data_IF_236165993484
#
_entry.id   IF_236165993484
#
_cell.length_a   1.000
_cell.length_b   1.000
_cell.length_c   1.000
_cell.angle_alpha   90.00
_cell.angle_beta   90.00
_cell.angle_gamma   90.00
#
_symmetry.space_group_name_H-M   'P 1'
#
loop_
_entity.id
_entity.type
_entity.pdbx_description
1 polymer ?
#
# COMPACT_ATOMS: atom_id res chain seq x y z
N UNK A 1 -12.52 -3.14 41.19
CA UNK A 1 -11.64 -2.67 41.48
C UNK A 1 -10.08 -2.96 41.11
N UNK A 2 -10.20 -3.26 39.60
CA UNK A 2 -8.95 -3.64 38.92
C UNK A 2 -8.43 -3.14 37.20
N UNK A 3 -9.26 -2.34 37.12
CA UNK A 3 -9.40 -1.67 36.10
C UNK A 3 -8.60 -0.53 35.79
N UNK A 4 -8.31 0.35 36.71
CA UNK A 4 -7.36 1.36 37.34
C UNK A 4 -5.88 1.35 37.61
N UNK A 5 -5.35 0.16 37.76
CA UNK A 5 -3.91 0.43 37.82
C UNK A 5 -2.82 0.17 36.72
N UNK A 6 -3.60 -0.31 34.96
CA UNK A 6 -3.21 -0.50 34.08
C UNK A 6 -2.45 0.70 33.25
N UNK A 7 -3.04 2.25 33.73
CA UNK A 7 -2.91 3.02 32.94
C UNK A 7 -1.34 4.08 33.12
N UNK A 8 -1.15 4.00 34.03
CA UNK A 8 -0.58 4.93 34.76
C UNK A 8 1.69 4.08 34.89
N UNK A 9 1.37 2.91 34.49
CA UNK A 9 2.64 1.94 34.11
C UNK A 9 3.20 1.99 33.13
N UNK A 10 2.08 2.72 31.50
CA UNK A 10 2.48 2.38 30.09
C UNK A 10 3.24 3.98 29.77
N UNK A 11 2.84 4.82 30.30
CA UNK A 11 3.57 6.05 30.25
C UNK A 11 4.98 6.15 30.40
N UNK A 12 5.10 5.78 31.47
CA UNK A 12 6.81 5.55 32.51
C UNK A 12 7.89 4.73 31.26
N UNK A 13 7.12 3.13 30.71
CA UNK A 13 8.18 2.72 30.16
C UNK A 13 8.56 2.90 28.97
N UNK A 14 7.18 3.64 28.28
CA UNK A 14 7.61 4.38 27.22
C UNK A 14 9.02 5.70 27.07
N UNK A 15 8.99 6.06 28.20
CA UNK A 15 10.23 6.45 28.24
C UNK A 15 11.73 6.57 28.60
N UNK A 16 12.02 4.71 28.56
CA UNK A 16 12.96 4.14 28.86
C UNK A 16 13.49 3.17 27.63
N UNK A 17 12.67 3.16 26.54
CA UNK A 17 13.47 2.58 25.14
C UNK A 17 13.87 3.77 24.55
N UNK A 18 15.28 3.28 24.21
CA UNK A 18 15.65 4.17 22.91
C UNK A 18 15.08 4.45 22.15
N UNK A 19 14.56 5.53 21.47
CA UNK A 19 13.00 5.56 20.54
C UNK A 19 13.39 4.85 19.32
N UNK A 20 12.19 3.95 19.37
CA UNK A 20 11.99 2.69 18.63
C UNK A 20 11.27 3.67 17.65
N UNK A 21 11.47 4.04 16.49
CA UNK A 21 11.03 4.06 15.20
C UNK A 21 9.81 3.44 14.84
N UNK A 22 8.66 4.09 14.81
CA UNK A 22 7.13 3.40 14.88
C UNK A 22 7.31 2.80 13.36
N UNK A 23 6.66 1.43 13.24
CA UNK A 23 6.69 0.99 11.76
C UNK A 23 8.30 0.73 11.67
N UNK A 24 9.03 0.23 12.35
CA UNK A 24 10.58 -0.21 11.83
C UNK A 24 10.83 -1.10 10.62
N UNK A 25 9.71 -2.14 10.04
CA UNK A 25 9.91 -3.13 9.54
C UNK A 25 9.72 -2.07 7.94
N UNK A 26 10.12 -3.14 6.93
CA UNK A 26 10.44 -2.73 5.66
C UNK A 26 8.64 -2.79 4.85
N UNK A 27 8.38 -1.35 4.56
CA UNK A 27 7.01 -1.58 4.47
C UNK A 27 6.29 -2.17 3.05
N UNK A 28 7.36 -2.58 2.20
CA UNK A 28 7.25 -2.74 0.74
C UNK A 28 7.81 -4.78 0.74
N UNK A 29 7.01 -5.73 1.57
CA UNK A 29 7.55 -7.20 1.59
C UNK A 29 7.32 -7.58 0.25
N UNK A 30 6.58 -7.39 -0.90
CA UNK A 30 6.94 -7.82 -2.10
C UNK A 30 7.75 -6.92 -3.29
N UNK A 31 8.55 -5.98 -3.22
CA UNK A 31 9.43 -5.94 -3.54
C UNK A 31 10.48 -4.87 -2.67
N UNK A 32 11.37 -5.89 -1.93
CA UNK A 32 11.89 -5.25 -0.96
C UNK A 32 13.65 -5.08 -1.44
N UNK A 33 13.82 -3.83 -1.33
CA UNK A 33 15.76 -3.79 -1.26
C UNK A 33 16.56 -3.52 0.24
N UNK A 34 17.82 -3.59 0.29
CA UNK A 34 18.39 -3.53 1.40
C UNK A 34 18.95 -2.33 1.47
N UNK A 35 18.67 -0.91 0.74
CA UNK A 35 19.50 0.23 0.88
C UNK A 35 18.32 0.83 1.15
N UNK A 36 17.82 0.97 2.36
CA UNK A 36 16.07 1.84 2.21
C UNK A 36 16.67 2.49 3.76
N UNK A 37 15.98 3.31 3.98
CA UNK A 37 15.79 4.33 5.56
C UNK A 37 14.86 4.51 5.83
N UNK A 38 14.04 4.06 6.76
CA UNK A 38 12.81 4.86 7.78
C UNK A 38 12.62 6.25 8.19
N UNK A 39 11.61 7.10 7.61
CA UNK A 39 11.38 8.44 7.98
C UNK A 39 10.40 8.60 9.29
N UNK A 40 9.57 7.16 9.79
CA UNK A 40 8.82 7.33 10.69
C UNK A 40 9.67 8.26 11.84
N UNK A 41 8.60 8.26 12.34
CA UNK A 41 8.83 9.01 13.92
C UNK A 41 8.34 10.60 14.24
N UNK A 42 9.45 11.41 14.72
CA UNK A 42 8.51 13.00 14.83
C UNK A 42 8.92 13.60 13.58
N UNK A 43 8.04 14.37 12.96
CA UNK A 43 8.24 15.61 12.29
C UNK A 43 7.39 16.60 13.23
N UNK A 44 7.79 18.28 12.40
CA UNK A 44 7.48 19.27 12.57
C UNK A 44 6.01 19.42 11.84
N UNK A 45 5.01 19.86 12.50
CA UNK A 45 3.58 19.90 11.93
C UNK A 45 2.99 21.67 12.09
N UNK A 46 1.93 21.43 11.01
CA UNK A 46 1.30 22.43 11.28
C UNK A 46 -0.07 22.08 10.46
N UNK A 47 -1.23 22.95 10.75
CA UNK A 47 -2.49 23.10 9.93
C UNK A 47 -3.56 24.38 9.68
N UNK A 48 -3.98 24.50 8.87
CA UNK A 48 -4.74 25.57 8.07
C UNK A 48 -5.90 24.89 7.14
N UNK A 49 -7.10 25.98 7.42
CA UNK A 49 -8.13 26.08 6.62
C UNK A 49 -7.60 27.08 5.27
N UNK A 50 -7.16 27.62 5.36
CA UNK A 50 -6.35 28.06 4.24
C UNK A 50 -5.99 27.29 2.79
N UNK A 51 -6.09 27.38 1.67
CA UNK A 51 -6.21 26.13 0.64
C UNK A 51 -5.41 27.75 -0.32
N UNK A 52 -5.09 28.37 -0.34
CA UNK A 52 -4.46 29.37 -1.40
C UNK A 52 -2.85 29.19 -1.79
N UNK A 53 -2.49 29.48 -2.65
CA UNK A 53 -1.01 29.73 -3.28
C UNK A 53 -0.42 30.49 -2.49
N UNK A 54 -0.63 31.39 -1.78
CA UNK A 54 0.02 32.27 -1.08
C UNK A 54 0.09 31.90 0.40
N UNK A 55 -0.83 30.80 1.11
CA UNK A 55 -0.69 29.95 2.40
C UNK A 55 0.46 29.10 1.53
N UNK A 56 0.60 28.31 0.68
CA UNK A 56 1.44 27.39 0.42
C UNK A 56 2.97 28.55 0.34
N UNK A 57 3.40 29.08 -0.11
CA UNK A 57 4.60 30.42 -0.20
C UNK A 57 4.96 30.53 1.33
N UNK A 58 4.24 30.81 2.19
CA UNK A 58 4.08 31.16 3.70
C UNK A 58 4.79 29.71 4.81
N UNK A 59 4.32 28.85 3.82
CA UNK A 59 4.57 27.28 5.11
C UNK A 59 5.87 26.92 4.56
N UNK A 60 6.17 27.24 3.29
CA UNK A 60 7.56 27.03 2.69
C UNK A 60 8.87 28.00 3.05
N UNK A 61 8.49 29.22 3.55
CA UNK A 61 9.62 29.67 4.11
C UNK A 61 9.56 29.61 5.59
N UNK A 62 8.75 29.30 6.24
CA UNK A 62 8.25 29.20 7.67
C UNK A 62 10.02 27.96 7.81
N UNK A 63 10.53 29.37 9.10
CA UNK A 63 12.38 27.82 9.88
C UNK A 63 11.41 27.22 10.52
N UNK A 64 10.66 26.94 11.10
CA UNK A 64 9.93 25.78 11.99
C UNK A 64 8.42 26.16 12.18
N UNK A 65 7.65 24.80 12.28
CA UNK A 65 6.21 24.79 12.32
C UNK A 65 6.24 24.41 14.12
N UNK A 66 4.93 24.96 14.70
CA UNK A 66 5.00 24.94 15.88
C UNK A 66 4.37 23.82 16.75
N UNK A 67 3.99 22.65 16.03
CA UNK A 67 3.53 21.63 16.70
C UNK A 67 4.85 20.78 16.12
N UNK A 68 4.47 19.22 16.55
CA UNK A 68 5.55 17.75 15.95
C UNK A 68 4.23 17.12 15.98
N UNK A 69 4.71 16.02 15.24
CA UNK A 69 3.53 15.33 14.65
C UNK A 69 4.56 13.62 14.57
N UNK A 70 3.93 12.57 14.94
CA UNK A 70 4.71 11.17 15.48
C UNK A 70 3.96 10.68 13.59
N UNK A 71 4.43 10.67 13.11
CA UNK A 71 4.55 9.62 11.43
C UNK A 71 4.77 8.22 11.45
N UNK A 72 4.03 7.24 11.18
CA UNK A 72 2.83 7.54 10.32
C UNK A 72 1.48 7.58 10.26
N UNK A 73 1.31 8.48 12.10
CA UNK A 73 -0.08 7.99 12.32
C UNK A 73 -0.66 9.37 12.39
N UNK A 74 -2.41 9.60 11.62
CA UNK A 74 -2.94 10.90 11.31
C UNK A 74 -2.99 11.62 12.56
N UNK A 75 -3.46 13.32 12.55
CA UNK A 75 -3.64 13.94 13.32
C UNK A 75 -4.64 13.23 14.29
N UNK A 76 -6.10 12.57 13.65
CA UNK A 76 -6.77 11.86 14.85
C UNK A 76 -6.78 11.34 15.90
N UNK A 77 -5.22 10.36 15.15
CA UNK A 77 -5.08 8.76 16.16
C UNK A 77 -4.70 9.28 17.53
N UNK A 78 -4.32 8.84 18.80
CA UNK A 78 -3.58 9.28 20.10
C UNK A 78 -2.41 9.06 19.66
N UNK A 79 -1.80 8.08 18.87
CA UNK A 79 -0.61 7.91 18.75
C UNK A 79 0.07 8.71 17.66
N UNK A 80 -0.22 9.46 17.39
CA UNK A 80 0.16 10.54 16.69
C UNK A 80 1.07 12.06 17.49
N UNK A 81 0.52 11.80 19.03
CA UNK A 81 0.17 12.62 19.57
C UNK A 81 -0.04 14.22 19.30
N UNK A 82 -0.97 14.51 18.78
CA UNK A 82 -1.92 15.42 18.43
C UNK A 82 -3.57 14.91 18.44
N UNK A 83 -4.03 14.06 18.64
CA UNK A 83 -5.22 13.84 18.95
C UNK A 83 -6.53 14.79 19.04
N UNK A 84 -6.37 15.56 17.39
CA UNK A 84 -7.56 16.35 16.88
C UNK A 84 -8.20 15.70 16.01
N UNK A 85 -9.61 16.14 16.30
CA UNK A 85 -10.91 15.28 15.34
C UNK A 85 -11.79 16.27 14.41
N UNK A 86 -10.97 17.31 15.28
CA UNK A 86 -11.58 18.31 14.38
C UNK A 86 -11.58 18.33 12.74
N UNK A 87 -12.26 19.10 12.04
CA UNK A 87 -11.98 19.06 10.08
C UNK A 87 -11.35 19.95 10.25
N UNK A 88 -9.89 19.95 9.19
CA UNK A 88 -9.05 20.64 8.70
C UNK A 88 -8.63 20.63 7.11
N UNK A 89 -8.26 21.02 6.08
CA UNK A 89 -8.56 21.09 4.84
C UNK A 89 -6.83 20.79 4.58
N UNK A 90 -5.92 21.74 5.05
CA UNK A 90 -4.42 21.29 4.99
C UNK A 90 -3.78 20.90 5.92
N UNK A 91 -2.75 20.06 5.89
CA UNK A 91 -1.50 19.86 7.06
C UNK A 91 -0.65 20.01 6.07
N UNK A 92 0.80 20.32 6.90
CA UNK A 92 2.33 20.47 6.79
C UNK A 92 2.83 19.67 7.46
N UNK A 93 4.02 19.40 6.86
CA UNK A 93 4.86 18.21 7.86
C UNK A 93 6.20 18.64 6.92
N UNK A 94 7.68 18.94 7.85
CA UNK A 94 8.66 19.12 7.87
C UNK A 94 9.37 18.15 8.31
N UNK A 95 10.61 18.00 7.82
CA UNK A 95 11.69 17.19 8.67
C UNK A 95 12.86 16.81 8.01
N UNK A 96 14.35 16.96 8.69
CA UNK A 96 15.23 17.21 8.31
C UNK A 96 15.54 15.43 7.70
N UNK A 97 16.80 15.28 7.10
CA UNK A 97 17.24 13.83 6.58
C UNK A 97 18.48 13.74 6.13
N UNK A 98 19.14 12.59 6.02
CA UNK A 98 20.82 12.41 5.56
C UNK A 98 20.59 11.51 4.52
N UNK A 99 21.01 11.48 3.70
CA UNK A 99 21.20 10.33 2.79
C UNK A 99 22.37 9.54 3.79
N UNK A 100 22.32 8.38 3.83
CA UNK A 100 23.47 7.40 4.04
C UNK A 100 24.30 7.42 3.78
N UNK A 101 25.86 7.33 3.95
CA UNK A 101 27.18 7.78 2.88
C UNK A 101 27.13 6.73 2.31
N UNK A 102 26.95 4.97 2.90
CA UNK A 102 27.18 4.01 2.32
C UNK A 102 26.26 3.92 0.67
N UNK A 103 25.53 4.80 0.27
CA UNK A 103 24.69 4.63 -0.93
C UNK A 103 25.57 5.82 -1.85
N UNK A 104 26.55 6.19 -1.94
CA UNK A 104 27.48 6.63 -2.69
C UNK A 104 26.95 7.47 -3.71
N UNK A 105 27.13 7.12 -4.79
CA UNK A 105 26.08 7.96 -6.22
C UNK A 105 25.11 7.41 -6.53
N UNK A 106 24.19 6.35 -5.96
CA UNK A 106 22.81 5.65 -6.31
C UNK A 106 21.62 6.90 -6.49
N UNK A 107 20.52 6.59 -7.28
CA UNK A 107 19.83 7.16 -7.00
C UNK A 107 18.92 7.11 -5.84
N UNK A 108 18.36 8.17 -5.26
CA UNK A 108 17.58 8.22 -3.98
C UNK A 108 15.73 8.56 -4.78
N UNK A 109 14.83 7.31 -4.06
CA UNK A 109 13.72 7.74 -4.17
C UNK A 109 13.13 7.80 -2.51
N UNK A 110 11.94 8.43 -2.53
CA UNK A 110 11.16 9.16 -1.69
C UNK A 110 10.26 8.19 -1.80
N UNK A 111 9.31 7.20 -1.36
CA UNK A 111 8.28 6.73 -1.41
C UNK A 111 7.34 7.11 0.27
N UNK A 112 6.26 6.73 -0.23
CA UNK A 112 5.07 7.30 0.98
C UNK A 112 4.22 6.05 1.12
N UNK A 113 3.41 5.38 1.59
CA UNK A 113 2.89 4.39 1.72
C UNK A 113 1.67 4.57 1.42
N UNK A 114 0.85 5.79 1.91
CA UNK A 114 -0.51 6.40 1.78
C UNK A 114 -0.19 7.46 2.12
N UNK A 115 -1.06 8.55 2.00
CA UNK A 115 -1.09 9.92 2.06
C UNK A 115 -2.58 10.45 1.79
N UNK A 116 -3.40 10.59 3.17
CA UNK A 116 -5.00 11.12 2.65
C UNK A 116 -5.27 12.69 2.74
N UNK A 117 -5.50 13.24 1.31
CA UNK A 117 -5.81 12.63 0.36
C UNK A 117 -4.82 13.74 -0.74
N UNK A 118 -4.59 14.34 -0.67
CA UNK A 118 -3.51 14.89 -1.99
C UNK A 118 -1.86 15.75 -1.03
N UNK A 119 -1.57 14.94 -1.38
CA UNK A 119 0.02 15.19 -1.52
C UNK A 119 0.77 16.10 -2.16
N UNK A 120 1.62 17.06 -1.83
CA UNK A 120 2.61 17.34 -2.43
C UNK A 120 3.62 17.75 -1.89
N UNK A 121 5.04 17.19 -2.60
CA UNK A 121 6.39 17.38 -2.34
C UNK A 121 7.33 18.36 -2.46
N UNK A 122 8.12 18.44 -1.50
CA UNK A 122 9.08 19.37 -1.56
C UNK A 122 10.50 18.72 -1.18
N UNK A 123 11.60 18.96 -1.64
CA UNK A 123 13.04 18.83 -1.31
C UNK A 123 13.87 19.82 -0.89
N UNK A 124 14.35 20.56 -0.42
CA UNK A 124 15.24 20.98 -0.18
C UNK A 124 14.66 22.84 -0.41
N UNK A 125 13.56 23.15 -0.59
CA UNK A 125 12.67 24.30 -1.37
C UNK A 125 12.02 23.86 -2.53
N UNK A 126 12.57 22.88 -3.10
CA UNK A 126 12.46 22.36 -4.48
C UNK A 126 11.20 21.85 -4.90
N UNK A 127 10.27 22.07 -5.60
CA UNK A 127 9.05 21.20 -6.00
C UNK A 127 9.14 19.79 -6.43
N UNK A 128 8.93 18.75 -5.85
CA UNK A 128 9.16 17.51 -6.68
C UNK A 128 8.18 16.75 -7.65
N UNK A 129 6.84 16.83 -6.88
CA UNK A 129 6.01 16.41 -7.33
C UNK A 129 4.18 16.45 -6.44
N UNK A 130 3.14 16.39 -7.15
CA UNK A 130 2.05 15.69 -6.72
C UNK A 130 1.23 14.21 -6.35
N UNK A 131 0.79 13.68 -5.57
CA UNK A 131 0.01 12.60 -6.17
C UNK A 131 -1.41 13.37 -5.17
N UNK A 132 -2.66 12.36 -5.94
CA UNK A 132 -3.91 12.51 -5.83
C UNK A 132 -4.12 11.02 -5.21
N UNK A 133 -4.56 10.25 -4.00
CA UNK A 133 -5.46 9.30 -4.14
C UNK A 133 -4.38 8.76 -2.52
N UNK A 134 -5.84 8.68 -1.70
CA UNK A 134 -5.87 8.28 -0.28
C UNK A 134 -4.99 7.84 0.40
N UNK A 135 -4.72 6.57 -0.38
CA UNK A 135 -4.82 4.81 0.50
C UNK A 135 -3.61 4.34 -0.53
N UNK A 136 -3.36 4.51 -1.87
CA UNK A 136 -2.59 4.02 -2.81
C UNK A 136 -1.03 4.40 -2.78
N UNK A 137 0.05 3.82 -2.91
CA UNK A 137 1.39 4.44 -2.55
C UNK A 137 2.20 4.71 -3.60
N UNK A 138 2.97 5.81 -3.25
CA UNK A 138 3.81 6.60 -4.24
C UNK A 138 5.11 6.96 -4.03
N UNK A 139 5.64 7.13 -5.16
CA UNK A 139 6.90 7.67 -4.63
C UNK A 139 7.69 8.66 -6.02
N UNK A 140 8.69 9.40 -5.61
CA UNK A 140 9.48 10.57 -6.29
C UNK A 140 10.79 9.63 -6.59
N UNK A 141 11.45 10.06 -7.55
CA UNK A 141 13.08 10.23 -7.58
C UNK A 141 13.80 11.75 -6.90
N UNK A 142 14.27 11.96 -6.02
CA UNK A 142 14.39 13.22 -5.64
C UNK A 142 16.22 13.67 -5.42
N UNK A 143 16.58 12.51 -6.57
CA UNK A 143 18.09 12.86 -6.34
C UNK A 143 18.58 14.41 -6.67
N UNK A 144 18.44 14.82 -7.95
CA UNK A 144 18.19 15.60 -8.14
C UNK A 144 18.42 17.57 -7.60
N UNK A 145 17.66 17.14 -6.38
CA UNK A 145 16.93 18.06 -5.41
C UNK A 145 18.25 18.03 -4.45
N UNK A 146 18.79 16.43 -4.08
CA UNK A 146 19.48 16.24 -2.58
C UNK A 146 20.24 17.64 -2.59
N UNK A 147 20.96 18.00 -1.03
CA UNK A 147 22.35 18.83 -0.96
C UNK A 147 23.42 17.34 -0.23
N UNK A 148 24.67 17.28 -0.37
CA UNK A 148 25.32 16.90 0.27
C UNK A 148 25.29 15.96 1.66
N UNK A 149 24.77 17.22 2.57
CA UNK A 149 24.54 17.21 3.80
C UNK A 149 23.40 16.84 4.40
N UNK A 150 22.71 17.58 5.20
CA UNK A 150 21.70 17.72 5.84
C UNK A 150 20.34 18.16 4.53
N UNK A 151 19.30 17.52 4.37
CA UNK A 151 17.83 17.76 3.58
C UNK A 151 16.93 17.88 4.05
N UNK A 152 16.27 18.55 3.93
CA UNK A 152 14.94 18.65 3.80
C UNK A 152 13.68 18.48 3.34
N UNK A 153 13.04 17.74 3.61
CA UNK A 153 11.62 17.18 3.11
C UNK A 153 10.25 18.11 3.76
N UNK A 154 9.75 18.58 3.05
CA UNK A 154 8.01 19.53 3.43
C UNK A 154 7.06 18.62 2.32
N UNK A 155 6.23 18.39 3.42
CA UNK A 155 4.87 17.90 2.56
C UNK A 155 3.65 18.51 3.29
N UNK A 156 2.70 19.04 2.31
CA UNK A 156 1.64 19.02 2.40
C UNK A 156 0.38 17.88 2.01
N UNK A 157 -0.57 17.93 3.34
CA UNK A 157 -1.74 16.90 2.67
C UNK A 157 -3.13 18.04 2.32
N UNK A 158 -3.90 17.84 1.67
CA UNK A 158 -4.92 18.68 1.47
C UNK A 158 -6.22 17.52 1.94
N UNK A 159 -7.34 17.58 2.20
CA UNK A 159 -7.78 16.55 2.69
C UNK A 159 -9.05 17.13 3.18
N UNK A 160 -10.52 17.26 2.01
CA UNK A 160 -11.85 17.75 2.32
C UNK A 160 -13.00 16.45 1.82
N UNK A 161 -12.94 15.81 2.75
CA UNK A 161 -13.70 14.53 3.11
C UNK A 161 -14.94 14.60 2.87
N UNK A 162 -15.82 16.06 3.35
CA UNK A 162 -17.17 16.23 2.95
C UNK A 162 -17.72 17.40 1.91
N UNK A 163 -16.36 17.66 0.84
CA UNK A 163 -16.79 18.05 -0.37
C UNK A 163 -17.46 16.96 -1.94
N UNK A 164 -16.74 15.71 -1.26
CA UNK A 164 -17.39 15.01 -2.06
C UNK A 164 -16.37 14.93 -3.20
N UNK A 165 -15.40 15.21 -3.27
CA UNK A 165 -14.32 15.23 -4.29
C UNK A 165 -13.24 14.20 -4.12
N UNK A 166 -13.57 13.55 -3.06
CA UNK A 166 -12.64 12.46 -2.74
C UNK A 166 -13.20 11.22 -2.10
N UNK A 167 -12.84 10.25 -2.32
CA UNK A 167 -13.84 8.98 -2.13
C UNK A 167 -13.21 9.14 -0.34
N UNK A 168 -13.81 8.19 0.91
CA UNK A 168 -13.62 8.55 1.81
C UNK A 168 -14.01 7.57 2.97
N UNK A 169 -14.12 6.38 2.24
CA UNK A 169 -14.85 5.19 2.88
C UNK A 169 -15.64 5.03 4.16
N UNK A 170 -15.47 4.87 5.24
CA UNK A 170 -16.12 5.06 6.24
C UNK A 170 -15.57 6.02 7.23
N UNK A 171 -14.90 7.11 6.84
CA UNK A 171 -14.34 8.35 7.28
C UNK A 171 -16.12 8.98 7.33
N UNK A 172 -15.77 9.50 9.02
CA UNK A 172 -17.10 10.53 9.17
C UNK A 172 -17.31 11.63 8.56
N UNK A 173 -17.98 12.18 8.05
CA UNK A 173 -18.36 13.82 7.56
C UNK A 173 -19.00 14.22 8.80
N UNK A 174 -19.14 13.92 10.18
CA UNK A 174 -18.66 14.65 11.11
C UNK A 174 -18.15 14.41 12.10
N UNK A 175 -18.34 15.41 13.00
CA UNK A 175 -17.22 15.32 14.28
C UNK A 175 -17.24 14.19 15.05
N UNK A 176 -18.29 13.36 15.30
CA UNK A 176 -18.55 11.95 16.06
C UNK A 176 -18.81 11.24 14.92
N UNK A 177 -18.06 9.66 15.19
CA UNK A 177 -18.38 8.81 14.52
C UNK A 177 -20.08 8.43 15.04
N UNK A 178 -20.92 8.03 13.62
CA UNK A 178 -22.14 8.15 13.70
C UNK A 178 -22.59 6.95 13.17
N UNK A 179 -23.70 5.82 13.11
CA UNK A 179 -23.76 4.18 12.23
C UNK A 179 -22.71 3.92 11.89
N UNK A 180 -22.32 3.85 10.67
CA UNK A 180 -21.07 2.86 10.08
C UNK A 180 -19.76 4.31 9.65
N UNK A 181 -20.39 4.94 10.28
CA UNK A 181 -18.95 5.93 9.57
C UNK A 181 -18.61 6.17 10.99
N UNK A 182 -17.04 5.72 10.93
CA UNK A 182 -15.58 6.07 12.42
C UNK A 182 -15.03 7.43 11.57
N UNK A 183 -13.85 7.42 12.94
CA UNK A 183 -13.26 8.84 13.11
C UNK A 183 -12.19 9.11 11.79
N UNK A 184 -12.26 9.90 11.30
CA UNK A 184 -11.56 10.34 10.08
C UNK A 184 -10.06 9.91 9.99
N UNK A 185 -9.10 10.75 9.36
CA UNK A 185 -7.52 10.28 9.12
C UNK A 185 -7.19 11.06 7.72
N UNK A 186 -6.27 12.40 8.44
CA UNK A 186 -6.44 13.53 7.75
C UNK A 186 -4.58 13.47 7.76
N UNK A 187 -3.76 13.56 6.69
CA UNK A 187 -2.40 13.31 6.25
C UNK A 187 -1.94 12.08 5.88
N UNK A 188 -0.57 11.68 6.46
CA UNK A 188 0.63 10.59 6.25
C UNK A 188 0.16 9.26 7.44
N UNK A 189 -0.59 8.35 6.91
CA UNK A 189 -1.09 7.49 7.61
C UNK A 189 -0.33 6.28 7.36
N UNK A 190 0.54 6.19 6.51
CA UNK A 190 1.62 4.80 6.25
C UNK A 190 2.73 5.42 6.25
N UNK A 191 3.86 4.60 6.08
CA UNK A 191 5.49 4.54 6.40
C UNK A 191 5.87 5.57 5.27
N UNK A 192 6.82 6.39 5.45
CA UNK A 192 7.54 6.79 4.63
C UNK A 192 8.74 6.59 4.59
N UNK A 193 9.23 6.24 3.81
CA UNK A 193 11.07 5.94 3.68
C UNK A 193 11.49 6.23 2.13
N UNK A 194 12.77 6.13 2.36
CA UNK A 194 13.83 6.45 1.35
C UNK A 194 14.45 4.97 1.33
N UNK A 195 14.56 4.97 -0.55
CA UNK A 195 15.34 3.55 -1.01
C UNK A 195 16.29 4.43 -1.73
N UNK A 196 16.99 3.46 -2.01
CA UNK A 196 18.52 3.82 -3.17
C UNK A 196 18.85 2.35 -3.97
N UNK A 197 18.88 3.59 -5.17
CA UNK A 197 18.51 2.74 -6.35
C UNK A 197 20.02 2.51 -6.81
N UNK A 198 20.37 1.86 -8.07
CA UNK A 198 21.58 2.76 -8.79
C UNK A 198 20.83 3.27 -10.35
N UNK A 199 21.53 3.53 -11.44
CA UNK A 199 21.34 4.54 -12.48
C UNK A 199 20.58 4.09 -12.98
N UNK A 200 20.40 2.55 -13.42
CA UNK A 200 19.50 1.25 -13.96
C UNK A 200 18.79 0.45 -12.85
N UNK A 201 17.09 0.35 -13.00
CA UNK A 201 17.08 -0.36 -11.90
C UNK A 201 16.03 -0.83 -11.94
N UNK A 202 14.81 -2.04 -10.95
CA UNK A 202 13.86 -2.84 -11.35
C UNK A 202 12.74 -1.36 -11.42
N UNK A 203 11.94 -1.23 -11.53
CA UNK A 203 11.24 -0.25 -11.12
C UNK A 203 9.49 -1.25 -10.54
N UNK A 204 8.91 -2.08 -11.45
CA UNK A 204 8.14 -3.02 -10.90
C UNK A 204 8.15 -4.08 -11.69
N UNK A 205 7.27 -5.20 -11.14
CA UNK A 205 7.20 -6.37 -11.49
C UNK A 205 5.98 -7.01 -11.32
N UNK A 206 5.34 -7.77 -12.36
CA UNK A 206 3.94 -8.80 -11.99
C UNK A 206 5.08 -10.43 -11.96
N UNK A 207 4.72 -11.20 -11.22
CA UNK A 207 4.16 -12.32 -10.75
C UNK A 207 3.30 -13.11 -11.33
N UNK A 208 3.22 -14.02 -12.11
CA UNK A 208 1.93 -14.83 -12.39
C UNK A 208 2.16 -15.88 -12.28
N UNK A 209 1.79 -16.51 -11.42
CA UNK A 209 1.74 -18.00 -11.24
C UNK A 209 0.66 -18.63 -12.07
N UNK A 210 1.69 -20.44 -12.52
CA UNK A 210 0.38 -21.26 -13.57
C UNK A 210 0.57 -22.33 -13.12
N UNK A 211 -0.05 -22.81 -12.40
CA UNK A 211 0.60 -24.07 -11.50
C UNK A 211 0.33 -25.31 -12.62
N UNK A 212 -0.90 -25.11 -13.74
CA UNK A 212 -1.29 -26.01 -14.97
C UNK A 212 -0.19 -26.03 -15.07
N UNK A 213 0.71 -25.25 -15.80
CA UNK A 213 1.55 -25.31 -16.76
C UNK A 213 3.43 -26.08 -15.67
N UNK A 214 3.11 -25.72 -14.58
CA UNK A 214 4.12 -25.78 -13.38
C UNK A 214 5.42 -24.96 -13.79
N UNK A 215 4.74 -23.54 -13.76
CA UNK A 215 5.27 -22.83 -14.21
C UNK A 215 5.33 -21.14 -13.80
N UNK A 216 6.10 -20.12 -13.68
CA UNK A 216 5.67 -18.50 -13.22
C UNK A 216 6.51 -17.56 -14.19
N UNK A 217 5.24 -17.11 -14.51
CA UNK A 217 5.58 -15.62 -15.44
C UNK A 217 6.20 -14.64 -15.03
N UNK A 218 7.02 -14.31 -15.49
CA UNK A 218 7.37 -12.55 -15.41
C UNK A 218 7.85 -11.69 -15.58
N UNK A 219 7.08 -10.26 -15.72
CA UNK A 219 7.14 -8.97 -16.59
C UNK A 219 7.96 -8.31 -15.37
N UNK A 220 8.64 -8.17 -16.11
CA UNK A 220 9.44 -6.41 -15.33
C UNK A 220 9.29 -5.40 -16.35
N UNK A 221 9.69 -3.93 -15.50
CA UNK A 221 9.83 -2.71 -15.67
C UNK A 221 11.32 -2.50 -15.74
N UNK A 222 12.15 -1.99 -16.18
CA UNK A 222 13.19 -1.46 -15.73
C UNK A 222 13.16 0.18 -16.06
N UNK A 223 13.80 0.53 -14.80
CA UNK A 223 14.08 2.12 -15.43
C UNK A 223 15.67 2.16 -15.81
N UNK A 224 16.04 3.24 -16.74
CA UNK A 224 17.26 3.61 -17.06
C UNK A 224 17.77 2.71 -18.54
N UNK A 225 18.99 3.01 -17.96
CA UNK A 225 19.12 2.30 -19.81
C UNK A 225 19.98 0.59 -19.46
N UNK A 226 19.40 -0.25 -20.27
CA UNK A 226 19.58 -1.18 -20.79
C UNK A 226 20.44 -1.81 -21.45
N UNK A 227 20.84 -1.62 -21.66
CA UNK A 227 22.18 -1.93 -22.80
C UNK A 227 22.98 -3.04 -22.54
N UNK A 228 23.18 -4.38 -22.74
CA UNK A 228 24.00 -4.82 -22.05
C UNK A 228 24.05 -5.38 -20.35
N UNK A 229 22.54 -5.38 -20.19
CA UNK A 229 22.03 -6.11 -19.20
C UNK A 229 21.45 -7.07 -19.17
N UNK A 230 21.71 -8.16 -17.92
CA UNK A 230 20.92 -9.27 -17.67
C UNK A 230 20.22 -9.15 -16.57
N UNK A 231 19.21 -9.48 -16.94
CA UNK A 231 17.80 -9.96 -15.41
C UNK A 231 17.91 -11.34 -15.17
N UNK A 232 18.27 -11.74 -13.78
CA UNK A 232 18.16 -12.79 -13.38
C UNK A 232 17.74 -13.24 -12.26
N UNK A 233 16.84 -14.14 -12.22
CA UNK A 233 15.55 -14.37 -11.67
C UNK A 233 16.11 -15.84 -10.72
N UNK A 234 16.11 -15.96 -9.61
CA UNK A 234 16.63 -16.86 -8.71
C UNK A 234 14.84 -17.07 -7.57
N UNK A 235 14.43 -18.29 -7.82
CA UNK A 235 13.37 -18.78 -7.14
C UNK A 235 14.25 -19.92 -6.11
N UNK A 236 13.37 -19.61 -4.20
CA UNK A 236 13.76 -20.08 -3.49
C UNK A 236 12.91 -21.26 -2.45
N UNK A 237 12.76 -22.40 -2.51
CA UNK A 237 12.44 -23.03 -0.97
C UNK A 237 13.39 -22.98 0.14
N UNK A 238 12.72 -23.06 1.20
CA UNK A 238 13.79 -22.88 2.33
C UNK A 238 15.44 -22.81 1.99
N UNK A 239 15.58 -21.78 1.49
CA UNK A 239 17.34 -21.02 1.39
C UNK A 239 17.58 -22.18 -0.30
N UNK A 240 17.15 -22.74 -0.53
CA UNK A 240 17.91 -23.82 -1.79
C UNK A 240 17.30 -22.89 -2.76
N UNK A 241 17.86 -22.96 -3.98
CA UNK A 241 17.59 -22.43 -5.26
C UNK A 241 17.03 -23.42 -6.02
N UNK A 242 15.88 -23.52 -6.31
CA UNK A 242 14.99 -24.65 -7.33
C UNK A 242 14.45 -24.29 -8.18
N UNK A 243 15.06 -23.00 -9.18
CA UNK A 243 14.79 -22.53 -10.16
C UNK A 243 15.56 -21.18 -10.53
N UNK A 244 16.33 -20.87 -11.46
CA UNK A 244 17.03 -20.08 -12.18
C UNK A 244 16.40 -19.76 -13.39
N UNK A 245 16.93 -17.96 -13.86
CA UNK A 245 16.84 -17.98 -15.27
C UNK A 245 17.65 -17.09 -15.43
N UNK A 246 18.42 -16.29 -16.64
CA UNK A 246 19.09 -14.97 -17.08
C UNK A 246 18.41 -14.76 -18.48
N UNK A 247 18.13 -14.15 -18.41
CA UNK A 247 17.81 -13.58 -19.49
C UNK A 247 18.16 -11.76 -20.11
N UNK A 248 18.04 -11.73 -21.74
CA UNK A 248 18.44 -9.77 -21.59
C UNK A 248 17.57 -9.22 -21.08
N UNK A 249 18.26 -8.30 -20.16
CA UNK A 249 16.89 -6.96 -19.88
C UNK A 249 16.97 -6.03 -21.01
N UNK A 250 15.33 -6.02 -21.21
CA UNK A 250 14.99 -4.87 -22.18
C UNK A 250 14.33 -3.70 -21.29
N UNK A 251 13.62 -2.79 -21.66
CA UNK A 251 12.82 -1.73 -20.66
C UNK A 251 11.93 -2.89 -20.20
N UNK A 252 10.88 -2.84 -21.09
CA UNK A 252 9.92 -4.60 -20.92
C UNK A 252 10.81 -5.59 -20.92
N UNK A 253 10.67 -6.73 -19.88
CA UNK A 253 11.12 -8.14 -20.23
C UNK A 253 10.20 -8.89 -19.43
N UNK A 254 9.62 -9.68 -20.41
CA UNK A 254 8.60 -11.15 -19.73
C UNK A 254 9.75 -12.54 -20.53
N UNK A 255 9.32 -13.09 -19.47
CA UNK A 255 10.19 -14.43 -19.16
C UNK A 255 9.25 -15.68 -18.27
N UNK A 256 9.46 -16.56 -19.01
CA UNK A 256 8.65 -17.79 -17.54
C UNK A 256 10.03 -18.61 -17.13
N UNK A 257 9.46 -19.02 -16.04
CA UNK A 257 10.67 -19.81 -15.20
C UNK A 257 9.65 -21.35 -14.94
N UNK A 258 9.85 -22.42 -15.57
CA UNK A 258 9.51 -23.89 -14.92
C UNK A 258 10.02 -24.28 -13.58
N UNK A 259 8.83 -24.89 -12.99
CA UNK A 259 9.11 -25.37 -11.71
C UNK A 259 8.55 -27.05 -11.47
N UNK A 260 9.46 -27.77 -11.63
CA UNK A 260 9.12 -29.51 -12.03
C UNK A 260 8.55 -29.32 -10.64
N UNK A 261 8.97 -29.55 -9.57
CA UNK A 261 8.59 -29.96 -8.60
C UNK A 261 7.82 -29.11 -7.52
N UNK A 262 6.96 -28.05 -7.79
CA UNK A 262 5.97 -27.06 -7.32
C UNK A 262 5.20 -27.54 -6.69
N UNK A 263 5.25 -26.27 -5.19
CA UNK A 263 4.22 -26.42 -4.13
C UNK A 263 3.03 -25.42 -4.38
N UNK A 264 2.06 -26.09 -4.03
CA UNK A 264 0.80 -25.16 -4.15
C UNK A 264 0.66 -24.19 -2.74
N UNK A 265 0.61 -23.52 -3.09
CA UNK A 265 -0.64 -21.95 -1.98
C UNK A 265 -1.41 -22.48 -1.69
N UNK A 266 -1.80 -22.69 -0.59
CA UNK A 266 -3.53 -22.84 -0.55
C UNK A 266 -3.53 -22.54 0.84
N UNK A 267 -4.90 -22.32 1.53
CA UNK A 267 -5.70 -21.59 3.13
C UNK A 267 -5.26 -22.80 3.82
N UNK A 268 -4.88 -24.44 3.72
CA UNK A 268 -4.50 -25.08 4.54
C UNK A 268 -2.97 -24.72 4.56
N UNK A 269 -2.07 -25.00 3.43
CA UNK A 269 -0.69 -24.93 3.23
C UNK A 269 -0.28 -23.79 2.52
N UNK A 270 0.08 -22.28 3.16
CA UNK A 270 0.38 -21.29 2.42
C UNK A 270 1.50 -21.53 2.25
N UNK A 271 2.08 -22.10 1.46
CA UNK A 271 3.51 -21.95 0.33
C UNK A 271 3.85 -20.87 -0.23
N UNK A 272 4.84 -20.26 0.47
CA UNK A 272 5.54 -19.10 -0.17
C UNK A 272 7.11 -19.43 -0.99
N UNK A 273 7.61 -19.49 -2.19
CA UNK A 273 8.52 -19.32 -3.13
C UNK A 273 8.90 -17.68 -2.51
N UNK A 274 10.51 -17.79 -2.00
CA UNK A 274 11.06 -16.57 -2.35
C UNK A 274 11.47 -15.97 -3.55
N UNK A 275 11.70 -15.09 -4.21
CA UNK A 275 12.33 -14.61 -5.15
C UNK A 275 13.48 -13.55 -5.05
N UNK A 276 14.38 -13.99 -6.00
CA UNK A 276 15.41 -12.86 -5.90
C UNK A 276 15.79 -12.35 -7.14
N UNK A 277 15.36 -11.15 -7.79
CA UNK A 277 15.72 -10.72 -9.02
C UNK A 277 16.94 -9.54 -8.83
N UNK A 278 18.02 -9.65 -9.78
CA UNK A 278 18.70 -9.04 -10.14
C UNK A 278 19.49 -8.52 -11.51
N UNK A 279 19.89 -7.37 -11.30
CA UNK A 279 20.48 -6.70 -12.80
C UNK A 279 21.71 -6.72 -12.82
N UNK A 280 22.31 -7.17 -13.24
CA UNK A 280 23.72 -8.01 -13.99
C UNK A 280 24.44 -6.87 -14.72
N UNK A 281 25.41 -6.30 -14.97
CA UNK A 281 26.02 -5.51 -15.68
C UNK A 281 27.44 -6.00 -14.97
N UNK A 282 28.29 -6.11 -16.51
CA UNK A 282 29.59 -7.01 -16.56
C UNK A 282 29.74 -7.97 -15.42
N UNK A 283 28.74 -8.87 -15.14
CA UNK A 283 29.13 -9.88 -13.63
C UNK A 283 28.72 -9.29 -12.69
N UNK A 284 28.59 -8.09 -12.26
CA UNK A 284 28.19 -7.72 -11.15
C UNK A 284 26.77 -7.30 -11.14
N UNK A 285 26.12 -7.78 -9.86
CA UNK A 285 24.49 -7.29 -9.60
C UNK A 285 25.27 -5.93 -9.06
N UNK A 286 23.98 -4.74 -9.88
CA UNK A 286 24.02 -3.29 -9.97
C UNK A 286 22.75 -3.19 -9.25
N UNK A 287 21.55 -3.79 -9.28
CA UNK A 287 20.13 -3.87 -8.67
C UNK A 287 19.89 -5.19 -7.84
N UNK A 288 19.72 -5.22 -6.73
CA UNK A 288 18.65 -6.51 -6.56
C UNK A 288 17.47 -6.14 -5.62
N UNK A 289 16.41 -6.66 -5.60
CA UNK A 289 14.90 -7.04 -5.55
C UNK A 289 14.24 -8.21 -4.72
N UNK A 290 14.20 -8.64 -3.69
CA UNK A 290 13.85 -9.55 -2.58
C UNK A 290 11.77 -9.39 -2.88
N UNK A 291 11.40 -10.52 -3.28
CA UNK A 291 9.78 -10.62 -3.40
C UNK A 291 9.85 -12.16 -3.47
N UNK A 292 8.18 -12.32 -3.36
CA UNK A 292 7.81 -13.95 -2.82
C UNK A 292 6.95 -13.70 -3.54
N UNK A 293 5.81 -15.36 -4.08
CA UNK A 293 4.74 -15.59 -4.68
C UNK A 293 4.15 -16.92 -4.12
N UNK A 294 3.25 -17.27 -4.60
CA UNK A 294 2.58 -18.91 -4.01
C UNK A 294 1.50 -18.90 -4.95
N UNK A 295 2.15 -20.46 -5.55
CA UNK A 295 1.61 -21.02 -6.76
C UNK A 295 0.44 -21.58 -6.54
N UNK A 296 -0.65 -20.59 -7.15
CA UNK A 296 -1.87 -21.19 -7.40
C UNK A 296 -2.31 -20.17 -8.73
N UNK A 297 -4.05 -21.11 -8.65
CA UNK A 297 -5.05 -20.42 -9.58
C UNK A 297 -6.04 -20.01 -9.13
N UNK A 298 -7.03 -19.55 -9.38
CA UNK A 298 -8.72 -18.71 -8.92
C UNK A 298 -9.36 -19.09 -10.16
N UNK A 299 -10.49 -19.93 -10.03
CA UNK A 299 -11.25 -20.14 -10.86
C UNK A 299 -13.29 -19.91 -10.53
N UNK A 300 -13.38 -19.29 -11.52
CA UNK A 300 -15.13 -19.52 -10.90
C UNK A 300 -16.04 -20.35 -12.20
N UNK A 301 -16.51 -21.71 -11.89
CA UNK A 301 -17.80 -22.18 -12.21
C UNK A 301 -18.50 -22.48 -12.12
N UNK A 302 -19.54 -21.92 -12.71
CA UNK A 302 -20.67 -21.74 -12.35
C UNK A 302 -20.85 -20.79 -10.99
N UNK A 303 -21.64 -21.11 -9.91
CA UNK A 303 -21.61 -20.93 -8.21
C UNK A 303 -20.73 -20.59 -7.54
N UNK A 304 -19.49 -21.37 -8.29
CA UNK A 304 -18.68 -22.04 -6.87
C UNK A 304 -17.36 -21.16 -7.63
N UNK A 305 -16.50 -20.90 -6.53
CA UNK A 305 -15.31 -20.34 -6.81
C UNK A 305 -14.15 -21.15 -6.50
N UNK A 306 -13.06 -21.45 -7.12
CA UNK A 306 -12.72 -22.78 -6.92
C UNK A 306 -10.79 -21.86 -6.13
N UNK A 307 -10.25 -22.73 -5.56
CA UNK A 307 -8.61 -22.35 -5.53
C UNK A 307 -8.27 -23.80 -5.81
N UNK A 308 -6.89 -23.92 -7.06
CA UNK A 308 -6.51 -24.94 -7.31
C UNK A 308 -7.60 -25.97 -7.51
N UNK A 309 -8.75 -25.72 -8.06
CA UNK A 309 -9.92 -27.07 -8.53
C UNK A 309 -10.44 -27.52 -7.53
N UNK A 310 -9.67 -26.84 -6.01
CA UNK A 310 -11.16 -27.16 -5.07
C UNK A 310 -12.34 -26.23 -4.74
N UNK A 311 -13.12 -26.30 -4.83
CA UNK A 311 -14.50 -25.65 -4.20
C UNK A 311 -14.15 -24.96 -2.64
N UNK A 312 -14.36 -23.88 -2.36
CA UNK A 312 -14.05 -22.81 -1.18
C UNK A 312 -15.12 -22.74 -1.08
N UNK A 313 -15.50 -22.25 0.54
CA UNK A 313 -16.39 -21.73 1.23
C UNK A 313 -15.66 -20.76 1.50
N UNK A 314 -16.53 -19.29 1.40
CA UNK A 314 -15.61 -18.09 1.56
C UNK A 314 -16.11 -17.51 2.68
N UNK A 315 -15.80 -17.82 4.18
CA UNK A 315 -16.40 -17.85 5.35
C UNK A 315 -15.55 -16.41 5.99
N UNK A 316 -16.05 -15.23 5.13
CA UNK A 316 -15.39 -13.97 5.21
C UNK A 316 -15.61 -13.41 6.37
N UNK A 317 -14.98 -12.19 7.14
CA UNK A 317 -15.55 -11.33 7.70
C UNK A 317 -15.39 -10.06 7.27
N UNK A 318 -16.15 -9.12 7.53
CA UNK A 318 -15.69 -7.46 6.97
C UNK A 318 -14.96 -6.63 7.88
N UNK A 319 -13.94 -7.05 7.74
CA UNK A 319 -12.41 -5.99 8.23
C UNK A 319 -12.74 -4.56 7.74
N UNK A 320 -12.75 -4.01 8.83
CA UNK A 320 -12.85 -2.16 8.74
C UNK A 320 -11.42 -1.51 9.42
N UNK A 321 -10.49 -2.52 9.80
CA UNK A 321 -9.09 -1.83 10.08
C UNK A 321 -8.87 -0.87 10.67
N UNK A 322 -9.86 -0.71 11.76
CA UNK A 322 -9.91 0.85 12.63
C UNK A 322 -9.36 0.67 13.73
N UNK A 323 -8.49 1.09 14.32
CA UNK A 323 -7.20 0.21 15.51
C UNK A 323 -7.99 1.83 16.38
N UNK A 324 -8.28 1.43 18.16
CA UNK A 324 -8.92 2.13 19.27
C UNK A 324 -7.56 3.61 18.81
N UNK A 325 -6.44 3.11 18.98
CA UNK A 325 -5.55 4.32 19.52
C UNK A 325 -4.82 5.06 17.70
N UNK A 326 -4.49 4.06 16.62
CA UNK A 326 -4.41 4.46 15.37
C UNK A 326 -5.33 4.96 14.13
N UNK A 327 -6.16 4.52 14.51
CA UNK A 327 -7.70 5.12 13.33
C UNK A 327 -7.15 3.86 12.21
N UNK A 328 -6.98 4.30 11.28
CA UNK A 328 -6.19 3.52 10.06
C UNK A 328 -4.98 2.89 10.16
N UNK A 329 -3.70 3.64 11.08
CA UNK A 329 -2.77 2.67 11.12
C UNK A 329 -2.43 1.78 12.18
N UNK A 330 -2.66 0.86 12.14
CA UNK A 330 -1.54 -0.19 13.02
C UNK A 330 -0.80 -0.02 13.77
N UNK A 331 -0.83 -0.15 15.45
CA UNK A 331 0.35 0.35 16.12
C UNK A 331 1.44 -0.49 15.72
N UNK A 332 1.40 -0.96 14.89
CA UNK A 332 3.07 -2.22 14.92
C UNK A 332 2.44 -3.12 13.99
N UNK A 333 3.37 -3.81 13.74
CA UNK A 333 3.36 -5.32 12.56
C UNK A 333 2.77 -6.69 13.19
N UNK A 334 2.70 -6.50 14.32
CA UNK A 334 1.90 -7.85 15.62
C UNK A 334 0.63 -7.08 15.90
N UNK A 335 -0.07 -6.01 15.43
CA UNK A 335 -1.36 -5.88 15.66
C UNK A 335 -1.82 -5.91 14.16
N UNK A 336 -1.50 -6.13 13.48
CA UNK A 336 -1.91 -6.52 12.01
C UNK A 336 -1.93 -8.30 12.08
N UNK A 337 -0.79 -8.71 12.48
CA UNK A 337 -1.17 -9.74 12.30
C UNK A 337 -2.27 -10.67 13.20
N UNK A 338 -2.24 -9.94 14.34
CA UNK A 338 -3.55 -10.36 15.46
C UNK A 338 -4.24 -10.08 15.12
N UNK A 339 -5.08 -9.20 14.08
CA UNK A 339 -6.10 -9.12 13.29
C UNK A 339 -6.51 -10.80 12.71
N UNK A 340 -5.95 -10.80 11.39
CA UNK A 340 -5.73 -11.80 11.39
C UNK A 340 -5.88 -13.39 12.22
N UNK A 341 -5.17 -13.42 13.01
CA UNK A 341 -5.09 -14.70 14.23
C UNK A 341 -6.55 -14.58 14.89
N UNK A 342 -7.23 -13.41 15.05
CA UNK A 342 -8.61 -13.28 15.99
C UNK A 342 -9.63 -13.96 14.85
N UNK A 343 -9.75 -13.31 13.73
CA UNK A 343 -10.54 -13.78 12.73
C UNK A 343 -10.61 -15.34 12.50
N UNK A 344 -9.13 -15.72 12.18
CA UNK A 344 -8.73 -17.08 12.15
C UNK A 344 -9.36 -17.99 13.57
N UNK A 345 -9.34 -17.38 14.71
CA UNK A 345 -9.60 -18.13 15.60
C UNK A 345 -11.08 -18.11 16.05
N UNK A 346 -11.91 -17.36 15.34
CA UNK A 346 -13.34 -16.43 15.80
C UNK A 346 -13.94 -18.05 14.52
N UNK A 347 -13.41 -18.44 13.13
CA UNK A 347 -13.39 -19.42 12.24
C UNK A 347 -14.33 -18.67 11.50
N UNK A 348 -12.87 -17.70 10.86
CA UNK A 348 -12.90 -16.47 9.65
C UNK A 348 -11.61 -17.35 8.52
N UNK A 349 -11.79 -18.33 7.14
CA UNK A 349 -10.67 -18.50 6.64
C UNK A 349 -10.31 -16.97 5.99
N UNK A 350 -11.16 -15.93 5.85
CA UNK A 350 -10.80 -14.65 5.16
C UNK A 350 -11.52 -13.28 5.56
N UNK A 351 -10.93 -12.30 4.97
CA UNK A 351 -11.77 -10.84 5.12
C UNK A 351 -12.08 -10.26 3.61
N UNK A 352 -13.18 -9.41 3.88
CA UNK A 352 -13.38 -8.21 2.57
C UNK A 352 -12.37 -7.13 3.87
N UNK A 353 -11.67 -6.61 2.60
CA UNK A 353 -10.83 -5.51 3.43
C UNK A 353 -11.79 -4.44 3.19
N UNK A 354 -12.51 -4.27 4.18
CA UNK A 354 -13.77 -2.56 4.27
C UNK A 354 -13.51 -1.25 4.57
N UNK A 355 -13.93 -0.78 3.84
CA UNK A 355 -14.06 0.12 2.89
C UNK A 355 -12.84 1.05 2.54
N UNK A 356 -11.44 0.19 3.08
CA UNK A 356 -9.87 0.73 2.56
C UNK A 356 -9.17 -0.14 2.29
N UNK A 357 -8.03 0.35 1.54
CA UNK A 357 -7.02 -0.20 1.50
C UNK A 357 -5.92 0.04 2.21
N UNK A 358 -5.81 -1.68 2.65
CA UNK A 358 -4.62 -2.13 3.54
C UNK A 358 -3.57 -1.35 3.32
N UNK A 359 -2.23 -1.72 4.15
CA UNK A 359 -0.68 -1.52 3.91
C UNK A 359 -0.22 -3.02 3.35
N UNK A 360 0.59 -3.26 2.88
CA UNK A 360 0.97 -4.55 1.99
C UNK A 360 1.33 -5.60 3.15
N UNK A 361 2.06 -4.84 4.49
CA UNK A 361 1.99 -5.88 5.43
C UNK A 361 1.03 -6.72 5.96
N UNK A 362 0.05 -5.93 5.86
CA UNK A 362 -1.27 -6.91 6.07
C UNK A 362 -1.52 -7.97 5.38
N UNK A 363 -1.39 -7.64 4.10
CA UNK A 363 -1.35 -8.69 2.94
C UNK A 363 -0.10 -9.60 2.77
N UNK A 364 0.59 -9.38 3.50
CA UNK A 364 1.96 -10.34 3.83
C UNK A 364 1.92 -11.35 4.76
N UNK A 365 1.27 -10.73 6.07
CA UNK A 365 0.76 -11.76 6.86
C UNK A 365 -0.53 -13.00 6.60
N UNK A 366 -1.05 -12.21 5.44
CA UNK A 366 -2.22 -13.12 5.06
C UNK A 366 -1.88 -13.99 4.03
N UNK A 367 -1.05 -13.37 3.58
CA UNK A 367 -0.35 -14.95 2.34
C UNK A 367 0.62 -15.96 2.83
N UNK A 368 1.22 -15.55 4.29
CA UNK A 368 2.15 -16.53 4.95
C UNK A 368 0.95 -17.21 5.63
N UNK A 369 -0.33 -16.68 6.02
CA UNK A 369 -1.20 -17.68 7.27
C UNK A 369 -2.05 -18.13 6.24
N UNK A 370 -1.99 -18.37 5.10
CA UNK A 370 -3.30 -18.98 4.46
C UNK A 370 -4.77 -18.11 4.58
N UNK A 371 -4.98 -17.48 4.58
CA UNK A 371 -5.58 -16.03 5.02
C UNK A 371 -6.49 -15.37 3.37
N UNK A 372 -7.60 -15.80 3.11
CA UNK A 372 -8.31 -15.25 1.49
C UNK A 372 -8.77 -13.48 2.13
N UNK A 373 -8.46 -12.69 1.03
CA UNK A 373 -8.42 -11.95 1.01
C UNK A 373 -9.41 -10.99 -0.25
N UNK A 374 -10.28 -10.30 -0.08
CA UNK A 374 -10.71 -9.63 -1.45
C UNK A 374 -10.30 -7.98 -1.43
N UNK A 375 -9.66 -7.67 -2.07
CA UNK A 375 -8.90 -5.89 -2.07
C UNK A 375 -10.05 -5.18 -2.58
N UNK A 376 -10.54 -4.02 -2.10
CA UNK A 376 -11.10 -3.61 -2.43
C UNK A 376 -10.73 -1.80 -1.86
N UNK A 377 -11.52 -0.85 -2.73
CA UNK A 377 -11.60 0.32 -2.47
C UNK A 377 -12.37 1.39 -1.81
N UNK A 378 -12.12 2.26 -1.08
CA UNK A 378 -13.11 3.05 -0.16
C UNK A 378 -13.63 4.18 -0.72
N UNK A 379 -14.50 3.42 -1.85
CA UNK A 379 -15.56 4.34 -2.37
C UNK A 379 -16.60 5.29 -2.23
N UNK A 380 -16.87 5.06 -0.78
CA UNK A 380 -17.90 6.10 0.16
C UNK A 380 -17.87 7.12 -0.22
N UNK A 381 -18.50 8.33 0.06
CA UNK A 381 -18.32 10.18 0.52
C UNK A 381 -18.08 10.57 -1.22
N UNK A 382 -17.56 10.20 -2.06
CA UNK A 382 -17.27 10.52 -3.45
C UNK A 382 -18.43 10.85 -3.81
N UNK A 383 -19.10 11.68 -4.62
CA UNK A 383 -19.63 12.33 -6.00
C UNK A 383 -19.70 11.74 -6.75
N UNK A 384 -20.10 10.55 -7.42
CA UNK A 384 -20.34 9.82 -8.79
C UNK A 384 -20.98 10.33 -9.98
N UNK A 385 -21.31 11.54 -9.69
CA UNK A 385 -21.74 12.69 -10.98
C UNK A 385 -20.60 13.57 -10.90
N UNK A 386 -19.40 13.76 -10.40
CA UNK A 386 -18.30 14.46 -10.55
C UNK A 386 -16.74 14.17 -11.06
N UNK A 387 -16.67 14.56 -12.29
CA UNK A 387 -15.49 14.07 -12.92
C UNK A 387 -14.21 14.13 -11.78
N UNK A 388 -13.91 15.52 -11.21
CA UNK A 388 -12.97 15.64 -10.35
C UNK A 388 -12.87 14.74 -9.17
N UNK A 389 -14.08 13.46 -9.08
CA UNK A 389 -14.06 12.80 -8.25
C UNK A 389 -13.70 11.25 -8.62
N UNK A 390 -14.63 11.21 -10.09
CA UNK A 390 -14.30 10.36 -10.85
C UNK A 390 -12.61 9.58 -11.09
N UNK A 391 -11.98 10.69 -11.69
CA UNK A 391 -10.45 10.38 -12.76
C UNK A 391 -10.24 10.18 -11.19
N UNK A 392 -9.47 10.53 -9.71
CA UNK A 392 -8.88 10.18 -9.07
C UNK A 392 -9.12 8.97 -8.39
N UNK A 393 -10.13 8.48 -8.55
CA UNK A 393 -10.72 6.78 -7.61
C UNK A 393 -10.60 6.56 -8.54
N UNK A 394 -10.69 6.48 -10.22
CA UNK A 394 -10.31 5.43 -10.87
C UNK A 394 -8.94 5.48 -11.35
N UNK A 395 -7.80 6.43 -11.46
CA UNK A 395 -5.98 6.17 -11.11
C UNK A 395 -5.89 5.77 -10.10
N UNK A 396 -6.32 6.13 -8.89
CA UNK A 396 -5.58 5.06 -7.08
C UNK A 396 -5.72 3.74 -7.41
N UNK A 397 -7.62 3.20 -7.82
CA UNK A 397 -7.28 2.14 -8.11
C UNK A 397 -6.42 1.33 -9.28
N UNK A 398 -6.16 1.63 -10.36
CA UNK A 398 -5.04 1.51 -10.53
C UNK A 398 -3.89 0.97 -9.94
N UNK A 399 -3.77 1.80 -9.48
CA UNK A 399 -2.32 2.00 -8.61
C UNK A 399 -2.39 1.13 -7.63
N UNK A 400 -3.99 0.65 -6.86
CA UNK A 400 -3.93 -0.19 -5.92
C UNK A 400 -3.61 -1.79 -6.43
N UNK A 401 -4.20 -2.10 -7.78
CA UNK A 401 -4.43 -3.27 -8.19
C UNK A 401 -2.83 -3.31 -8.75
N UNK A 402 -2.45 -2.38 -9.52
CA UNK A 402 -0.67 -2.84 -9.31
C UNK A 402 -0.16 -3.24 -8.30
N UNK A 403 0.22 -2.49 -7.10
CA UNK A 403 0.81 -2.25 -6.01
C UNK A 403 0.58 -3.95 -5.40
N UNK A 404 -0.93 -4.66 -5.65
CA UNK A 404 -1.29 -5.51 -4.46
C UNK A 404 -1.04 -6.68 -5.97
N UNK A 405 -1.20 -6.60 -6.87
CA UNK A 405 -0.81 -7.83 -7.72
C UNK A 405 -0.74 -9.54 -7.63
N UNK A 406 0.40 -9.45 -7.14
CA UNK A 406 1.54 -10.12 -6.34
C UNK A 406 1.22 -10.88 -5.57
N UNK A 407 0.01 -10.68 -4.52
CA UNK A 407 -0.32 -11.49 -3.50
C UNK A 407 -0.59 -12.65 -3.79
N UNK A 408 -0.62 -13.89 -2.99
CA UNK A 408 -1.32 -14.97 -3.10
C UNK A 408 -2.97 -14.69 -2.65
N UNK A 409 -2.87 -14.50 -1.04
CA UNK A 409 -3.98 -13.81 -0.55
C UNK A 409 -5.08 -13.48 -1.11
N UNK A 410 -4.80 -12.09 -2.15
CA UNK A 410 -6.07 -11.99 -2.73
C UNK A 410 -6.83 -13.09 -3.80
N UNK A 411 -8.06 -12.60 -3.33
CA UNK A 411 -8.71 -13.52 -4.16
C UNK A 411 -9.97 -12.84 -4.85
N UNK A 412 -10.18 -11.84 -4.96
CA UNK A 412 -11.35 -11.50 -5.93
C UNK A 412 -11.09 -9.41 -5.43
N UNK A 413 -11.53 -9.04 -6.63
CA UNK A 413 -11.31 -7.40 -6.82
C UNK A 413 -12.81 -7.23 -6.39
N UNK A 414 -13.09 -5.81 -5.68
CA UNK A 414 -14.18 -4.67 -5.25
C UNK A 414 -13.84 -3.74 -5.31
N UNK A 415 -13.72 -3.16 -6.75
CA UNK A 415 -13.92 -1.58 -6.73
C UNK A 415 -14.58 -0.75 -5.80
N UNK A 416 -16.12 -1.38 -5.88
CA UNK A 416 -16.97 -0.13 -5.24
C UNK A 416 -18.22 -1.32 -3.86
N UNK A 417 -18.82 -0.31 -2.94
CA UNK A 417 -19.81 -0.80 -2.17
C UNK A 417 -20.92 0.18 -2.17
N UNK A 418 -21.78 -0.73 -2.71
CA UNK A 418 -23.18 -0.13 -2.32
C UNK A 418 -23.71 0.90 -3.04
N UNK A 419 -23.19 1.38 -4.17
CA UNK A 419 -22.92 2.34 -5.39
C UNK A 419 -24.32 2.34 -6.10
N UNK A 420 -25.05 3.51 -6.10
CA UNK A 420 -26.36 3.98 -6.85
C UNK A 420 -26.48 3.79 -8.48
N UNK A 421 -27.51 4.08 -9.20
CA UNK A 421 -27.40 4.16 -10.63
C UNK A 421 -26.42 5.26 -11.09
N UNK A 422 -26.22 5.69 -10.59
CA UNK A 422 -25.51 7.20 -11.02
C UNK A 422 -24.24 6.92 -11.12
N UNK A 423 -23.73 5.71 -10.44
CA UNK A 423 -22.01 5.25 -10.77
C UNK A 423 -21.82 4.17 -11.59
N UNK A 424 -22.92 4.00 -12.32
CA UNK A 424 -23.25 2.59 -13.40
C UNK A 424 -21.89 2.81 -14.60
N UNK A 425 -21.65 4.03 -14.93
CA UNK A 425 -20.66 4.50 -16.14
C UNK A 425 -18.81 4.03 -15.48
N UNK A 426 -18.63 4.78 -14.26
CA UNK A 426 -17.95 4.76 -13.62
C UNK A 426 -17.26 3.24 -13.10
N UNK A 427 -18.55 2.48 -12.34
CA UNK A 427 -18.29 0.87 -12.33
C UNK A 427 -18.03 0.11 -13.38
N UNK A 428 -18.39 0.33 -14.53
CA UNK A 428 -18.82 -0.36 -15.98
C UNK A 428 -17.10 -0.50 -16.11
N UNK A 429 -16.65 0.57 -16.25
CA UNK A 429 -15.42 1.32 -16.53
C UNK A 429 -14.11 0.58 -15.52
N UNK A 430 -14.22 1.08 -14.84
CA UNK A 430 -13.31 0.05 -13.68
C UNK A 430 -13.70 -1.08 -13.52
N UNK A 431 -14.44 -2.06 -13.78
CA UNK A 431 -14.64 -3.57 -13.62
C UNK A 431 -13.57 -4.10 -14.80
N UNK A 432 -13.95 -3.48 -16.28
CA UNK A 432 -13.23 -3.74 -17.77
C UNK A 432 -11.61 -3.15 -17.16
N UNK A 433 -11.73 -2.07 -16.57
CA UNK A 433 -10.19 -1.88 -16.28
C UNK A 433 -9.26 -2.92 -14.70
N UNK A 434 -10.06 -3.33 -14.08
CA UNK A 434 -9.57 -4.31 -12.87
C UNK A 434 -9.41 -5.53 -13.93
N UNK A 435 -10.23 -6.28 -14.83
CA UNK A 435 -10.14 -7.53 -15.71
C UNK A 435 -8.58 -7.31 -16.61
N UNK A 436 -8.57 -6.39 -17.53
CA UNK A 436 -7.40 -5.82 -18.01
C UNK A 436 -6.22 -6.02 -17.11
N UNK A 437 -6.18 -5.24 -16.02
CA UNK A 437 -5.16 -5.34 -15.30
C UNK A 437 -4.92 -6.22 -14.83
N UNK A 438 -5.48 -7.27 -13.97
CA UNK A 438 -5.35 -8.82 -13.47
C UNK A 438 -6.37 -9.36 -13.81
N UNK A 439 -6.43 -10.24 -14.81
CA UNK A 439 -7.31 -11.35 -15.56
C UNK A 439 -6.69 -12.52 -14.53
N UNK A 440 -6.11 -12.64 -13.46
CA UNK A 440 -6.57 -13.98 -13.02
C UNK A 440 -6.70 -13.95 -11.45
N UNK A 441 -7.92 -12.66 -11.37
CA UNK A 441 -9.15 -12.71 -10.21
C UNK A 441 -10.42 -12.12 -10.76
N UNK A 442 -11.43 -12.77 -10.02
CA UNK A 442 -12.54 -12.51 -10.34
C UNK A 442 -12.90 -10.99 -9.70
N UNK A 443 -13.67 -10.25 -10.68
CA UNK A 443 -14.41 -9.02 -10.25
C UNK A 443 -15.34 -8.72 -9.64
N UNK A 444 -15.96 -8.24 -8.60
CA UNK A 444 -17.37 -7.84 -8.25
C UNK A 444 -17.23 -6.25 -8.10
N UNK A 445 -18.52 -5.88 -9.48
CA UNK A 445 -18.92 -5.07 -9.93
C UNK A 445 -19.00 -3.85 -8.32
N UNK A 446 -19.96 -4.21 -7.75
CA UNK A 446 -20.21 -3.70 -6.88
C UNK A 446 -20.95 -4.16 -5.49
N UNK A 447 -20.34 -4.06 -3.86
CA UNK A 447 -20.74 -5.09 -3.53
C UNK A 447 -22.49 -4.54 -2.60
N UNK A 448 -23.41 -4.91 -3.55
CA UNK A 448 -24.54 -4.84 -2.84
C UNK A 448 -25.07 -3.44 -3.55
N UNK A 449 -26.79 -3.52 -3.35
CA UNK A 449 -27.28 -2.01 -4.24
C UNK A 449 -27.73 -2.47 -5.83
N UNK A 450 -26.71 -1.71 -6.62
CA UNK A 450 -27.35 -1.48 -7.87
C UNK A 450 -26.02 -1.91 -8.62
N UNK A 451 -26.04 -3.02 -9.58
CA UNK A 451 -25.40 -3.88 -10.00
C UNK A 451 -25.54 -3.34 -11.66
N UNK A 452 -24.87 -2.81 -12.05
CA UNK A 452 -24.47 -1.97 -13.44
C UNK A 452 -24.01 -2.74 -14.43
N UNK A 453 -23.17 -3.38 -14.36
CA UNK A 453 -22.22 -4.57 -15.47
C UNK A 453 -22.55 -6.32 -15.90
N UNK A 454 -22.69 -6.51 -16.86
CA UNK A 454 -22.82 -7.73 -16.81
C UNK A 454 -21.96 -8.55 -17.08
N UNK A 455 -20.69 -7.90 -16.80
CA UNK A 455 -19.39 -7.86 -16.78
C UNK A 455 -18.60 -8.12 -15.48
N UNK A 456 -19.68 -8.56 -14.19
CA UNK A 456 -19.20 -8.83 -12.49
C UNK A 456 -19.24 -10.14 -13.01
N UNK A 457 -18.15 -10.97 -12.30
CA UNK A 457 -17.64 -12.32 -12.00
C UNK A 457 -18.68 -12.91 -10.99
N UNK A 458 -19.12 -12.42 -10.18
CA UNK A 458 -19.63 -12.44 -9.25
C UNK A 458 -21.05 -11.74 -9.05
N UNK A 459 -21.90 -12.63 -8.20
CA UNK A 459 -23.39 -11.59 -8.26
C UNK A 459 -23.88 -12.14 -6.93
#
# INVERSE_FOLDING_TARGET
MFIYLYRNKTITKLLKMKMQIPRYEHPKPQAARSAWQNLNGEWEFTETNSVSEKADKKYLSVEKFDEKIVVPFCRESELSGINRKDFVKSVWYKRSFSIPENWGTKRILIHFGAVDWRARVWINGCFVGIHIGGQASFSFEITKYLKKNENTIVVNAFDDTRSGIQASGKQSDKLKSYGCLYTGTTGIWQTVWLEAVSKTYIEKFKITPDPDNKCVHIESLINGKTKNLILNAEIYENKNVVAKIKVKAGIITKFTIPLKNQKIWSIKNPFLYDLNLKLIEKKRAIDKVKSYFGQRKIEVIGKSVLINGEKIFQRLILDQGFYPDGIWTAPNDAALKNDIKISMAAGFNGARLHQKVFEERFLYHADKMGYIVWGEYSNWGMNHNDEAAKLPAMNEWIEIVERDYNHPSIVGWCPYNETPKEASEIQNATVRLTKILDPTRPVIDTSGWYHSTSETDIY
#
